data_IF_797566081497
#
_entry.id   IF_797566081497
#
_cell.length_a   1.000
_cell.length_b   1.000
_cell.length_c   1.000
_cell.angle_alpha   90.00
_cell.angle_beta   90.00
_cell.angle_gamma   90.00
#
_symmetry.space_group_name_H-M   'P 1'
#
loop_
_entity.id
_entity.type
_entity.pdbx_description
1 polymer ?
#
# COMPACT_ATOMS: atom_id res chain seq x y z
N UNK A 1 14.90 8.74 -35.57
CA UNK A 1 15.03 9.79 -34.47
C UNK A 1 14.19 9.32 -33.25
N UNK A 2 14.50 9.19 -32.12
CA UNK A 2 13.55 9.17 -30.80
C UNK A 2 13.61 10.34 -30.65
N UNK A 3 11.99 11.33 -30.90
CA UNK A 3 11.42 12.06 -30.12
C UNK A 3 11.31 11.86 -28.68
N UNK A 4 11.84 12.06 -27.81
CA UNK A 4 11.67 12.35 -26.56
C UNK A 4 11.70 13.39 -25.65
N UNK A 5 11.57 13.32 -24.46
CA UNK A 5 11.83 15.00 -23.55
C UNK A 5 13.47 14.46 -22.98
N UNK A 6 14.18 15.23 -23.28
CA UNK A 6 16.19 15.58 -22.81
C UNK A 6 15.50 16.32 -21.31
N UNK A 7 16.88 15.94 -20.84
CA UNK A 7 16.85 16.38 -19.53
C UNK A 7 18.27 16.08 -19.31
N UNK A 8 18.98 17.26 -17.85
CA UNK A 8 20.57 17.50 -17.39
C UNK A 8 20.51 17.03 -16.18
N UNK A 9 20.26 15.98 -15.74
CA UNK A 9 20.13 15.17 -14.53
C UNK A 9 21.25 15.07 -13.82
N UNK A 10 22.69 15.36 -14.73
CA UNK A 10 23.76 15.56 -14.13
C UNK A 10 24.73 16.78 -14.00
N UNK A 11 26.00 16.70 -13.43
CA UNK A 11 26.93 18.07 -13.74
C UNK A 11 27.84 17.57 -14.69
N UNK A 12 27.22 17.49 -16.08
CA UNK A 12 28.37 17.17 -17.26
C UNK A 12 28.52 18.34 -17.84
N UNK A 13 29.30 18.62 -18.34
CA UNK A 13 29.72 19.62 -19.21
C UNK A 13 29.00 19.48 -20.97
N UNK A 14 28.72 20.74 -21.57
CA UNK A 14 28.10 20.30 -22.60
C UNK A 14 27.12 19.73 -23.30
N UNK A 15 26.71 18.99 -24.06
CA UNK A 15 25.96 18.06 -25.02
C UNK A 15 26.28 16.88 -24.08
N UNK A 16 27.09 16.49 -24.05
CA UNK A 16 27.09 15.05 -22.67
C UNK A 16 26.18 15.14 -21.47
N UNK A 17 25.60 16.14 -21.26
CA UNK A 17 24.48 16.42 -20.38
C UNK A 17 23.06 16.04 -20.58
N UNK A 18 23.05 16.01 -21.92
CA UNK A 18 21.89 16.35 -22.28
C UNK A 18 21.41 14.53 -22.67
N UNK A 19 20.54 13.96 -22.03
CA UNK A 19 19.96 12.47 -22.26
C UNK A 19 18.50 12.99 -22.21
N UNK A 20 17.53 11.54 -23.07
CA UNK A 20 16.06 11.50 -22.79
C UNK A 20 15.92 10.56 -21.57
N UNK A 21 14.78 11.43 -21.08
CA UNK A 21 14.52 10.88 -19.76
C UNK A 21 14.18 9.23 -19.87
N UNK A 22 13.95 9.24 -20.84
CA UNK A 22 13.36 7.30 -21.09
C UNK A 22 14.49 6.53 -21.18
N UNK A 23 15.71 7.01 -22.50
CA UNK A 23 16.81 6.29 -21.84
C UNK A 23 18.04 6.17 -20.82
N UNK A 24 17.67 7.55 -20.13
CA UNK A 24 17.67 7.31 -18.60
C UNK A 24 17.50 6.34 -17.49
N UNK A 25 15.89 6.29 -17.64
CA UNK A 25 15.09 5.68 -16.80
C UNK A 25 15.62 4.28 -17.00
N UNK A 26 15.98 3.70 -18.80
CA UNK A 26 16.11 2.46 -19.14
C UNK A 26 17.73 1.56 -18.20
N UNK A 27 18.51 2.76 -18.88
CA UNK A 27 20.27 2.71 -18.10
C UNK A 27 20.27 2.51 -16.80
N UNK A 28 19.68 3.30 -15.85
CA UNK A 28 19.52 3.42 -14.58
C UNK A 28 18.69 1.86 -13.92
N UNK A 29 17.78 1.55 -14.78
CA UNK A 29 16.79 0.19 -14.29
C UNK A 29 17.74 -0.75 -14.81
N UNK A 30 18.72 -1.11 -16.15
CA UNK A 30 19.37 -2.14 -16.33
C UNK A 30 20.51 -2.01 -15.44
N UNK A 31 21.59 -0.95 -15.32
CA UNK A 31 22.78 -0.88 -14.41
C UNK A 31 22.49 -0.71 -13.13
N UNK A 32 21.65 -0.78 -12.29
CA UNK A 32 21.43 -0.43 -11.23
C UNK A 32 22.45 0.91 -10.30
N UNK A 33 22.67 1.42 -11.00
CA UNK A 33 23.67 2.94 -11.10
C UNK A 33 22.60 3.86 -10.64
N UNK A 34 22.56 4.55 -10.01
CA UNK A 34 22.07 6.05 -9.55
C UNK A 34 23.00 7.32 -9.53
N UNK A 35 24.20 6.75 -10.14
CA UNK A 35 25.32 8.56 -10.38
C UNK A 35 25.68 7.91 -11.32
N UNK A 36 25.51 8.87 -12.06
CA UNK A 36 26.43 9.50 -13.40
C UNK A 36 27.70 8.68 -13.84
N UNK A 37 28.05 7.61 -14.72
CA UNK A 37 29.52 6.86 -14.92
C UNK A 37 30.39 7.96 -15.26
N UNK A 38 30.22 9.63 -15.75
CA UNK A 38 31.29 10.52 -16.25
C UNK A 38 31.60 11.39 -15.43
N UNK A 39 30.88 11.80 -14.66
CA UNK A 39 30.82 13.15 -13.45
C UNK A 39 30.86 12.62 -12.01
N UNK A 40 30.42 11.18 -11.79
CA UNK A 40 30.08 10.86 -10.34
C UNK A 40 29.03 11.33 -9.41
N UNK A 41 28.67 12.33 -9.95
CA UNK A 41 27.46 13.35 -9.26
C UNK A 41 26.47 12.61 -9.41
N UNK A 42 25.23 12.03 -8.35
CA UNK A 42 23.79 11.55 -8.65
C UNK A 42 22.91 12.30 -9.03
N UNK A 43 22.04 11.43 -9.86
CA UNK A 43 21.14 11.92 -10.62
C UNK A 43 20.27 12.85 -10.43
N UNK A 44 19.77 13.78 -10.72
CA UNK A 44 18.69 14.97 -9.98
C UNK A 44 17.62 14.10 -10.48
N UNK A 45 16.85 13.33 -9.27
CA UNK A 45 15.33 12.94 -9.23
C UNK A 45 14.15 14.02 -8.46
N UNK A 46 12.80 14.03 -9.85
CA UNK A 46 11.64 14.29 -8.78
C UNK A 46 11.04 13.36 -7.89
N UNK A 47 10.77 13.88 -6.63
CA UNK A 47 10.37 12.61 -5.88
C UNK A 47 9.53 11.19 -5.89
N UNK A 48 9.19 10.38 -5.37
CA UNK A 48 8.33 9.42 -5.89
C UNK A 48 7.10 9.83 -6.74
N UNK A 49 7.07 9.71 -8.01
CA UNK A 49 6.08 9.75 -9.30
C UNK A 49 5.13 8.65 -9.20
N UNK A 50 3.76 8.56 -9.53
CA UNK A 50 3.43 7.47 -10.31
C UNK A 50 3.13 7.65 -11.61
N UNK A 51 2.90 6.64 -12.28
CA UNK A 51 2.87 6.98 -13.52
C UNK A 51 1.66 7.26 -13.44
N UNK A 52 1.24 8.03 -15.09
CA UNK A 52 0.16 8.00 -15.53
C UNK A 52 -0.99 7.00 -15.16
N UNK A 53 -2.51 7.48 -15.15
CA UNK A 53 -3.53 6.43 -14.77
C UNK A 53 -3.28 5.68 -15.60
N UNK A 54 -3.65 5.93 -17.30
CA UNK A 54 -3.77 5.07 -18.39
C UNK A 54 -2.79 4.15 -18.76
N UNK A 55 -1.01 4.25 -18.10
CA UNK A 55 0.10 2.96 -17.95
C UNK A 55 -0.07 2.48 -17.02
N UNK A 56 -1.17 2.39 -16.00
CA UNK A 56 -1.10 1.52 -14.52
C UNK A 56 -1.17 0.09 -15.54
N UNK A 57 -0.30 -0.90 -14.53
CA UNK A 57 -0.54 -2.33 -14.87
C UNK A 57 -1.86 -2.61 -14.24
N UNK A 58 -3.14 -3.50 -14.94
CA UNK A 58 -3.85 -3.78 -14.18
C UNK A 58 -3.65 -4.46 -12.83
N UNK A 59 -4.20 -4.51 -12.11
CA UNK A 59 -4.12 -5.44 -10.87
C UNK A 59 -4.45 -6.71 -10.99
N UNK A 60 -3.31 -7.58 -10.67
CA UNK A 60 -3.28 -9.04 -10.92
C UNK A 60 -4.51 -9.66 -10.81
N UNK A 61 -5.00 -10.38 -10.65
CA UNK A 61 -6.14 -11.55 -10.20
C UNK A 61 -5.44 -12.28 -8.97
N UNK A 62 -5.12 -11.83 -8.12
CA UNK A 62 -4.47 -13.20 -6.55
C UNK A 62 -6.09 -13.63 -5.71
N UNK A 63 -6.27 -15.20 -6.52
CA UNK A 63 -7.59 -15.93 -5.81
C UNK A 63 -6.99 -15.88 -4.21
N UNK A 64 -6.04 -14.94 -3.59
CA UNK A 64 -5.68 -15.32 -2.39
C UNK A 64 -6.47 -13.90 -1.73
N UNK A 65 -6.71 -12.86 -2.55
CA UNK A 65 -7.24 -11.57 -1.70
C UNK A 65 -8.57 -12.01 -1.70
N UNK A 66 -9.21 -12.71 -2.53
CA UNK A 66 -10.47 -13.12 -2.10
C UNK A 66 -10.81 -13.89 -1.30
N UNK A 67 -9.94 -14.41 -1.24
CA UNK A 67 -10.26 -15.71 0.23
C UNK A 67 -10.41 -14.74 1.22
N UNK A 68 -9.13 -13.41 1.46
CA UNK A 68 -9.08 -12.61 2.27
C UNK A 68 -9.92 -11.92 2.57
N UNK A 69 -10.68 -11.23 1.63
CA UNK A 69 -12.02 -10.48 1.59
C UNK A 69 -13.13 -11.25 2.13
N UNK A 70 -13.60 -11.87 1.04
CA UNK A 70 -14.59 -13.22 2.32
C UNK A 70 -14.31 -13.48 3.41
N UNK A 71 -12.96 -13.78 4.22
CA UNK A 71 -13.13 -14.33 5.22
C UNK A 71 -12.90 -12.71 6.31
N UNK A 72 -12.87 -11.68 5.93
CA UNK A 72 -13.12 -10.64 6.69
C UNK A 72 -14.35 -10.41 6.21
N UNK A 73 -15.83 -11.04 5.49
CA UNK A 73 -16.70 -10.34 5.56
C UNK A 73 -17.87 -11.78 6.61
N UNK A 74 -17.14 -13.29 6.76
CA UNK A 74 -17.54 -14.15 7.35
C UNK A 74 -17.31 -13.77 8.66
N UNK A 75 -16.04 -13.24 9.16
CA UNK A 75 -15.94 -12.69 10.60
C UNK A 75 -16.00 -11.54 10.81
N UNK A 76 -17.06 -10.42 10.13
CA UNK A 76 -18.18 -9.40 10.59
C UNK A 76 -18.90 -9.68 10.81
N UNK A 77 -19.90 -10.65 9.96
CA UNK A 77 -20.80 -11.40 10.07
C UNK A 77 -20.91 -11.99 11.89
N UNK A 78 -20.13 -12.95 11.84
CA UNK A 78 -19.91 -13.67 13.11
C UNK A 78 -20.05 -12.82 14.24
N UNK A 79 -19.16 -11.73 14.65
CA UNK A 79 -18.62 -9.93 15.31
C UNK A 79 -20.24 -10.26 15.29
N UNK A 80 -20.96 -9.50 14.24
CA UNK A 80 -22.61 -8.87 14.05
C UNK A 80 -23.54 -9.77 14.95
N UNK A 81 -23.34 -11.39 14.86
CA UNK A 81 -24.11 -12.22 15.75
C UNK A 81 -23.84 -12.18 17.01
N UNK A 82 -22.77 -12.02 17.13
CA UNK A 82 -22.14 -12.00 19.08
C UNK A 82 -22.96 -10.88 19.61
N UNK A 83 -23.08 -9.56 18.83
CA UNK A 83 -23.18 -8.70 19.47
C UNK A 83 -24.80 -8.81 19.74
N UNK A 84 -25.43 -9.08 18.32
CA UNK A 84 -27.34 -9.31 18.49
C UNK A 84 -27.09 -9.86 19.83
N UNK A 85 -27.06 -10.99 20.31
CA UNK A 85 -26.98 -11.77 21.32
C UNK A 85 -26.80 -11.53 22.72
N UNK A 86 -25.88 -10.36 22.52
CA UNK A 86 -25.32 -9.53 23.77
C UNK A 86 -26.46 -8.86 23.86
N UNK A 87 -27.03 -8.33 22.74
CA UNK A 87 -27.91 -7.28 23.52
C UNK A 87 -29.66 -7.60 23.40
N UNK A 88 -29.68 -8.91 23.09
CA UNK A 88 -30.95 -9.78 23.53
C UNK A 88 -30.68 -10.01 24.98
N UNK A 89 -29.65 -10.37 25.81
CA UNK A 89 -29.20 -10.70 26.73
C UNK A 89 -29.58 -9.14 27.69
N UNK A 90 -29.75 -8.10 27.46
CA UNK A 90 -29.71 -6.80 27.85
C UNK A 90 -28.26 -6.46 28.48
N UNK A 91 -27.44 -6.95 28.10
CA UNK A 91 -25.63 -6.89 28.25
C UNK A 91 -25.43 -5.80 28.77
N UNK A 92 -25.61 -4.61 27.80
CA UNK A 92 -26.02 -3.04 28.22
C UNK A 92 -25.77 -2.55 28.31
N UNK A 93 -27.58 -2.82 29.11
CA UNK A 93 -28.94 -1.98 30.49
C UNK A 93 -27.92 -2.99 31.49
N UNK A 94 -27.78 -4.03 31.61
CA UNK A 94 -27.10 -4.48 32.99
C UNK A 94 -25.81 -4.20 33.57
N UNK A 95 -24.80 -4.34 32.31
CA UNK A 95 -23.31 -4.17 32.78
C UNK A 95 -23.17 -2.54 32.65
N UNK A 96 -23.20 -1.75 31.67
CA UNK A 96 -23.04 -0.98 31.52
C UNK A 96 -24.21 0.84 31.96
N UNK A 97 -25.00 0.16 32.04
CA UNK A 97 -26.06 1.33 33.23
C UNK A 97 -26.45 1.22 34.54
N UNK A 98 -26.31 -0.13 34.62
CA UNK A 98 -26.51 -0.73 35.78
C UNK A 98 -25.32 -1.43 36.76
N UNK A 99 -24.19 -1.22 35.71
CA UNK A 99 -23.30 -1.10 36.90
C UNK A 99 -23.07 -2.66 37.26
N UNK A 100 -23.43 -3.56 36.79
CA UNK A 100 -23.47 -5.29 37.44
C UNK A 100 -22.11 -6.07 36.79
N UNK A 101 -21.75 -6.76 37.91
CA UNK A 101 -21.00 -7.83 37.51
C UNK A 101 -21.20 -8.56 35.92
N UNK A 102 -20.19 -8.90 35.35
CA UNK A 102 -20.81 -9.61 33.99
C UNK A 102 -20.73 -10.93 34.60
N UNK A 103 -21.47 -11.83 33.96
CA UNK A 103 -21.45 -13.37 33.79
C UNK A 103 -20.16 -13.76 33.05
N UNK A 104 -20.21 -15.10 33.98
CA UNK A 104 -19.02 -15.51 32.89
C UNK A 104 -19.17 -16.27 31.60
N UNK A 105 -20.56 -16.14 31.00
CA UNK A 105 -20.69 -16.19 29.66
C UNK A 105 -20.66 -15.15 28.82
N UNK A 106 -20.81 -13.99 29.25
CA UNK A 106 -20.56 -12.90 28.67
C UNK A 106 -19.03 -12.39 28.85
N UNK A 107 -18.01 -12.61 29.82
CA UNK A 107 -16.63 -12.74 29.61
C UNK A 107 -16.41 -13.62 28.17
N UNK A 108 -16.80 -14.63 28.12
CA UNK A 108 -16.66 -15.51 27.41
C UNK A 108 -16.82 -15.08 25.28
N UNK A 109 -18.08 -14.18 25.31
CA UNK A 109 -18.23 -13.50 24.46
C UNK A 109 -17.61 -12.18 24.11
N UNK A 110 -16.92 -11.28 25.11
CA UNK A 110 -15.94 -10.49 24.71
C UNK A 110 -14.77 -10.86 24.57
N UNK A 111 -14.28 -12.15 24.98
CA UNK A 111 -12.77 -12.60 24.15
C UNK A 111 -13.49 -13.18 23.15
N UNK A 112 -14.32 -13.61 22.84
CA UNK A 112 -14.57 -13.92 21.18
C UNK A 112 -14.71 -13.00 20.04
N UNK A 113 -15.10 -11.66 20.41
CA UNK A 113 -15.48 -10.65 20.07
C UNK A 113 -13.93 -9.92 19.50
N UNK A 114 -13.30 -9.82 20.62
CA UNK A 114 -11.60 -9.61 20.71
C UNK A 114 -11.01 -10.67 19.62
N UNK A 115 -11.20 -11.63 19.69
CA UNK A 115 -10.15 -12.56 19.02
C UNK A 115 -10.29 -12.67 17.77
N UNK A 116 -11.88 -12.26 17.26
CA UNK A 116 -12.74 -12.19 15.74
C UNK A 116 -11.72 -11.23 15.15
N UNK A 117 -12.21 -9.94 16.08
CA UNK A 117 -11.41 -8.21 15.60
C UNK A 117 -9.97 -8.63 15.20
N UNK A 118 -9.65 -9.04 15.83
CA UNK A 118 -8.02 -9.24 15.78
C UNK A 118 -7.72 -10.10 14.41
N UNK A 119 -8.34 -10.96 14.00
CA UNK A 119 -8.49 -11.73 12.98
C UNK A 119 -8.69 -11.33 11.84
N UNK A 120 -9.78 -10.23 11.74
CA UNK A 120 -10.06 -9.23 10.75
C UNK A 120 -8.66 -8.17 10.58
N UNK A 121 -8.25 -7.79 11.51
CA UNK A 121 -7.51 -6.70 11.50
C UNK A 121 -6.33 -7.70 10.92
N UNK A 122 -5.74 -9.26 10.96
CA UNK A 122 -4.67 -9.49 10.13
C UNK A 122 -4.83 -9.51 8.71
N UNK A 123 -6.59 -10.10 8.47
CA UNK A 123 -6.81 -10.41 6.95
C UNK A 123 -6.38 -8.73 6.50
N UNK A 124 -7.06 -7.78 6.98
CA UNK A 124 -6.83 -5.98 6.42
C UNK A 124 -5.72 -5.82 6.30
N UNK A 125 -4.28 -6.57 7.05
CA UNK A 125 -3.20 -6.00 7.01
C UNK A 125 -2.26 -6.80 5.81
N UNK A 126 -2.97 -8.08 5.65
CA UNK A 126 -2.22 -8.79 4.69
C UNK A 126 -2.91 -8.33 3.22
N UNK A 127 -3.94 -7.81 2.87
CA UNK A 127 -4.86 -6.70 2.10
C UNK A 127 -4.33 -5.45 2.08
N UNK A 128 -3.63 -4.92 2.35
CA UNK A 128 -3.42 -3.73 3.09
C UNK A 128 -1.72 -3.82 1.94
N UNK A 129 -0.91 -4.85 2.51
CA UNK A 129 -0.04 -5.12 2.19
C UNK A 129 0.27 -5.75 0.79
N UNK A 130 -0.86 -6.13 0.26
CA UNK A 130 -0.56 -6.57 -1.55
C UNK A 130 -0.83 -5.59 -2.26
N UNK A 131 -1.95 -4.55 -1.62
CA UNK A 131 -2.22 -2.82 -2.12
C UNK A 131 -1.20 -1.93 -2.11
N UNK A 132 -0.38 -2.22 -0.74
CA UNK A 132 1.05 -1.01 -0.84
C UNK A 132 2.07 -1.53 -1.94
N UNK A 133 1.99 -2.95 -2.15
CA UNK A 133 2.67 -3.48 -3.01
C UNK A 133 2.78 -3.49 -4.72
N UNK A 134 1.17 -3.45 -4.80
CA UNK A 134 0.53 -3.10 -6.03
C UNK A 134 1.42 -1.47 -6.66
N UNK A 135 0.82 -0.61 -5.67
CA UNK A 135 0.53 0.72 -5.75
C UNK A 135 2.52 1.22 -6.00
N UNK A 136 3.51 0.29 -4.78
CA UNK A 136 4.83 0.67 -5.35
C UNK A 136 5.08 0.10 -6.82
N UNK A 137 4.49 -0.88 -7.37
CA UNK A 137 5.65 -1.06 -8.87
C UNK A 137 4.47 -0.05 -9.74
N UNK A 138 3.40 0.97 -9.36
CA UNK A 138 2.96 1.65 -10.07
C UNK A 138 3.75 3.44 -9.87
N UNK A 139 4.96 3.18 -9.08
CA UNK A 139 5.95 4.39 -9.29
C UNK A 139 6.77 4.11 -10.64
N UNK A 140 7.05 5.90 -11.19
CA UNK A 140 8.13 5.58 -12.00
C UNK A 140 9.01 6.86 -11.48
N UNK A 141 10.35 6.38 -11.78
CA UNK A 141 11.42 7.84 -11.77
C UNK A 141 11.26 8.48 -12.98
N UNK A 142 11.01 9.55 -12.44
CA UNK A 142 11.13 11.25 -13.10
C UNK A 142 12.30 12.03 -13.19
N UNK A 143 13.28 12.27 -14.05
CA UNK A 143 14.43 12.76 -13.67
C UNK A 143 14.02 14.46 -14.43
N UNK A 144 14.98 15.42 -13.31
CA UNK A 144 14.89 16.80 -13.57
C UNK A 144 16.05 17.12 -14.40
N UNK A 145 15.84 18.27 -14.50
CA UNK A 145 17.20 19.25 -14.53
C UNK A 145 17.50 19.51 -13.47
N UNK A 146 19.40 19.45 -13.45
CA UNK A 146 20.05 19.51 -12.32
C UNK A 146 20.42 21.22 -11.87
N UNK A 147 20.72 21.40 -13.07
CA UNK A 147 20.67 23.27 -12.96
C UNK A 147 19.82 24.46 -13.79
N UNK A 148 19.02 24.98 -13.56
CA UNK A 148 18.07 26.00 -14.13
C UNK A 148 18.81 26.47 -16.24
#
# INVERSE_FOLDING_TARGET
>A
MHEGEMVRPCDCAGTMGDVHEECLTKWVTMSNKKNCEICNSPYAKSGAQFKPFKEWSKPGYNGKNIIHIFLIIILAIMIAYVFVIMDERYFNERCIQNDMFSRPDDTGRIMLIIVLSVAIMNNLYTLGKEAVFYLTKQRRIRFIDKHP
#
